data_IF_950706768853
#
_entry.id   IF_950706768853
#
_cell.length_a   1.000
_cell.length_b   1.000
_cell.length_c   1.000
_cell.angle_alpha   90.00
_cell.angle_beta   90.00
_cell.angle_gamma   90.00
#
_symmetry.space_group_name_H-M   'P 1'
#
loop_
_entity.id
_entity.type
_entity.pdbx_description
1 polymer ?
#
# COMPACT_ATOMS: atom_id res chain seq x y z
N UNK A 1 -24.31 24.60 10.37
CA UNK A 1 -24.45 24.11 9.59
C UNK A 1 -23.67 25.32 8.33
N UNK A 2 -22.20 24.80 7.98
CA UNK A 2 -21.96 25.52 7.25
C UNK A 2 -22.58 25.29 5.15
N UNK A 3 -22.96 26.33 4.84
CA UNK A 3 -23.30 26.57 3.24
C UNK A 3 -22.31 26.39 2.91
N UNK A 4 -21.88 24.87 2.33
CA UNK A 4 -20.76 25.38 0.95
C UNK A 4 -21.32 25.57 -0.02
N UNK A 5 -20.57 26.88 -0.38
CA UNK A 5 -21.11 28.01 -1.35
C UNK A 5 -20.73 26.76 -2.72
N UNK A 6 -21.70 26.72 -3.66
CA UNK A 6 -21.65 25.82 -4.68
C UNK A 6 -20.71 26.44 -5.97
N UNK A 7 -20.47 28.26 -5.71
CA UNK A 7 -19.43 29.09 -6.63
C UNK A 7 -18.06 28.62 -5.95
N UNK A 8 -17.48 27.78 -5.36
CA UNK A 8 -16.50 27.01 -4.79
C UNK A 8 -15.76 25.83 -5.64
N UNK A 9 -17.07 25.47 -6.28
CA UNK A 9 -16.54 23.88 -6.20
C UNK A 9 -15.38 23.84 -7.52
N UNK A 10 -15.52 24.48 -8.51
CA UNK A 10 -14.14 24.77 -9.55
C UNK A 10 -12.76 24.98 -9.04
N UNK A 11 -12.81 26.34 -7.95
CA UNK A 11 -11.63 26.00 -7.17
C UNK A 11 -11.17 25.00 -6.35
N UNK A 12 -12.11 23.91 -5.73
CA UNK A 12 -11.73 22.97 -5.10
C UNK A 12 -11.54 22.01 -6.17
N UNK A 13 -12.25 21.96 -6.72
CA UNK A 13 -11.75 20.33 -8.05
C UNK A 13 -10.20 20.96 -8.14
N UNK A 14 -10.09 22.36 -9.10
CA UNK A 14 -8.56 22.29 -9.37
C UNK A 14 -7.29 22.42 -8.34
N UNK A 15 -7.99 23.22 -7.01
CA UNK A 15 -6.89 22.22 -5.89
C UNK A 15 -6.78 20.57 -5.62
N UNK A 16 -7.75 19.98 -5.45
CA UNK A 16 -7.55 18.50 -5.86
C UNK A 16 -7.03 18.03 -6.98
N UNK A 17 -6.94 18.46 -8.03
CA UNK A 17 -6.18 18.13 -9.40
C UNK A 17 -4.38 18.82 -8.91
N UNK A 18 -4.47 19.76 -8.76
CA UNK A 18 -2.68 20.09 -8.87
C UNK A 18 -2.06 19.00 -7.26
N UNK A 19 -3.10 19.29 -6.35
CA UNK A 19 -2.79 18.43 -5.02
C UNK A 19 -2.19 16.78 -5.52
N UNK A 20 -2.99 16.05 -6.38
CA UNK A 20 -2.88 14.88 -6.96
C UNK A 20 -1.81 14.80 -7.73
N UNK A 21 -1.26 15.96 -8.67
CA UNK A 21 0.02 16.07 -9.72
C UNK A 21 0.97 15.79 -9.02
N UNK A 22 0.56 17.25 -8.16
CA UNK A 22 1.94 17.38 -7.13
C UNK A 22 2.74 16.29 -6.23
N UNK A 23 1.51 15.32 -5.73
CA UNK A 23 1.75 14.36 -5.08
C UNK A 23 2.25 12.68 -6.35
N UNK A 24 2.07 12.97 -6.75
CA UNK A 24 2.45 12.02 -7.93
C UNK A 24 3.69 12.42 -8.75
N UNK A 25 4.32 13.48 -8.68
CA UNK A 25 5.20 13.94 -9.19
C UNK A 25 6.43 14.15 -7.87
N UNK A 26 5.86 13.88 -6.45
CA UNK A 26 6.63 13.69 -5.44
C UNK A 26 7.63 12.47 -5.19
N UNK A 27 8.72 12.77 -5.28
CA UNK A 27 10.00 12.04 -4.90
C UNK A 27 9.33 11.00 -3.73
N UNK A 28 9.08 10.57 -2.70
CA UNK A 28 8.27 8.65 -2.43
C UNK A 28 7.30 8.52 -3.48
N UNK A 29 6.79 8.83 -3.89
CA UNK A 29 6.07 8.22 -5.35
C UNK A 29 6.48 7.98 -6.62
N UNK A 30 7.66 9.04 -7.29
CA UNK A 30 8.28 8.47 -7.93
C UNK A 30 9.10 7.35 -7.79
N UNK A 31 10.03 7.15 -7.18
CA UNK A 31 10.92 5.79 -6.43
C UNK A 31 9.91 4.42 -6.10
N UNK A 32 8.61 5.17 -5.46
CA UNK A 32 7.96 3.85 -5.64
C UNK A 32 6.92 3.30 -6.98
N UNK A 33 6.94 4.09 -7.94
CA UNK A 33 6.74 3.87 -9.88
C UNK A 33 7.46 3.35 -10.52
N UNK A 34 8.95 3.79 -9.90
CA UNK A 34 9.91 3.08 -10.21
C UNK A 34 10.00 1.24 -9.93
N UNK A 35 10.21 1.65 -8.66
CA UNK A 35 10.55 0.05 -8.08
C UNK A 35 9.15 -0.48 -8.49
N UNK A 36 8.11 -0.28 -8.44
CA UNK A 36 6.47 -1.03 -8.87
C UNK A 36 7.06 -1.29 -10.58
N UNK A 37 7.58 -0.65 -11.22
CA UNK A 37 7.81 -0.72 -12.81
C UNK A 37 8.94 -2.33 -12.94
N UNK A 38 9.99 -2.09 -11.87
CA UNK A 38 11.09 -2.84 -11.67
C UNK A 38 10.57 -4.31 -10.96
N UNK A 39 9.72 -4.73 -10.34
CA UNK A 39 8.92 -5.19 -9.50
C UNK A 39 7.97 -6.08 -10.91
N UNK A 40 7.46 -5.38 -11.45
CA UNK A 40 6.79 -6.07 -11.87
C UNK A 40 6.78 -6.74 -13.44
N UNK A 41 8.23 -6.23 -13.72
CA UNK A 41 9.04 -6.58 -15.05
C UNK A 41 9.67 -7.49 -14.66
N UNK A 42 9.76 -7.77 -12.83
CA UNK A 42 10.84 -9.11 -12.62
C UNK A 42 9.87 -10.37 -12.58
N UNK A 43 9.62 -11.65 -13.60
CA UNK A 43 8.75 -12.52 -13.23
C UNK A 43 9.47 -13.38 -11.89
N UNK A 44 10.97 -13.90 -11.58
CA UNK A 44 11.36 -14.42 -10.24
C UNK A 44 10.78 -13.28 -8.95
N UNK A 45 10.80 -12.06 -8.86
CA UNK A 45 10.41 -11.48 -7.75
C UNK A 45 8.96 -11.95 -7.62
N UNK A 46 8.20 -11.56 -8.93
CA UNK A 46 6.76 -12.04 -8.88
C UNK A 46 6.49 -13.18 -8.31
N UNK A 47 7.34 -14.80 -8.44
CA UNK A 47 6.53 -15.51 -8.44
C UNK A 47 7.29 -16.10 -7.45
N UNK A 48 7.82 -15.24 -6.38
CA UNK A 48 8.40 -15.38 -5.11
C UNK A 48 7.35 -15.03 -4.20
N UNK A 49 6.58 -13.93 -4.58
CA UNK A 49 5.50 -13.30 -3.48
C UNK A 49 4.01 -14.09 -3.61
N UNK A 50 4.23 -14.71 -5.06
CA UNK A 50 2.79 -15.16 -5.48
C UNK A 50 3.08 -17.02 -4.90
N UNK A 51 4.50 -17.76 -4.67
CA UNK A 51 4.77 -18.83 -3.95
C UNK A 51 4.08 -18.35 -2.57
N UNK A 52 4.76 -17.59 -1.76
CA UNK A 52 4.85 -17.35 -0.55
C UNK A 52 3.32 -16.66 -0.06
N UNK A 53 2.36 -16.13 -1.05
CA UNK A 53 1.15 -16.10 -1.15
C UNK A 53 0.53 -17.29 -1.05
N UNK A 54 0.76 -18.51 -1.44
CA UNK A 54 -0.29 -20.04 -1.34
C UNK A 54 0.54 -20.79 -0.39
N UNK A 55 1.51 -20.78 -0.30
CA UNK A 55 2.20 -21.34 0.98
C UNK A 55 1.57 -20.67 2.48
N UNK A 56 1.08 -19.27 2.58
CA UNK A 56 0.64 -18.96 3.64
C UNK A 56 -0.99 -19.21 3.58
N UNK A 57 -1.28 -19.34 2.72
CA UNK A 57 -2.63 -19.50 2.74
C UNK A 57 -3.18 -21.14 2.73
N UNK A 58 -2.48 -22.02 2.30
CA UNK A 58 -2.34 -23.47 2.34
C UNK A 58 -2.35 -23.77 4.18
N UNK A 59 -0.97 -22.82 4.57
CA UNK A 59 -0.57 -23.15 6.03
C UNK A 59 -2.00 -22.99 6.77
N UNK A 60 -2.79 -21.89 6.29
CA UNK A 60 -3.94 -21.51 7.21
C UNK A 60 -4.88 -22.25 7.05
N UNK A 61 -5.23 -23.18 5.89
CA UNK A 61 -6.22 -24.05 5.82
C UNK A 61 -5.99 -25.57 6.57
N UNK A 62 -4.43 -25.42 6.41
CA UNK A 62 -4.10 -26.78 7.24
C UNK A 62 -4.16 -26.15 8.88
N UNK A 63 -3.90 -24.95 9.28
CA UNK A 63 -4.39 -25.16 10.73
C UNK A 63 -6.20 -24.54 11.16
N UNK A 64 -6.59 -25.00 10.00
CA UNK A 64 -8.40 -25.04 10.52
C UNK A 64 -8.50 -26.78 10.67
N UNK A 65 -8.05 -27.33 9.72
CA UNK A 65 -7.93 -28.49 9.61
C UNK A 65 -6.96 -29.44 10.84
N UNK A 66 -6.06 -29.17 11.53
CA UNK A 66 -4.98 -29.61 12.51
C UNK A 66 -4.04 -30.51 11.75
N UNK A 67 -3.59 -30.16 10.49
CA UNK A 67 -2.70 -31.43 9.77
C UNK A 67 -1.60 -29.85 9.16
N UNK A 68 -1.33 -29.10 10.70
CA UNK A 68 -0.21 -28.82 9.83
C UNK A 68 1.34 -29.16 10.19
N UNK A 69 2.26 -29.54 9.34
CA UNK A 69 3.35 -30.11 10.05
C UNK A 69 4.57 -29.48 9.95
N UNK A 70 5.77 -29.57 10.49
CA UNK A 70 6.89 -28.67 10.78
C UNK A 70 7.55 -28.60 9.43
N UNK A 71 7.44 -29.49 8.45
CA UNK A 71 7.85 -29.30 7.22
C UNK A 71 7.28 -28.13 6.48
N UNK A 72 5.88 -27.92 6.64
CA UNK A 72 4.86 -26.92 6.16
C UNK A 72 6.03 -25.76 6.98
N UNK A 73 5.82 -25.45 8.19
CA UNK A 73 6.67 -24.92 8.84
C UNK A 73 7.98 -23.87 7.88
N UNK A 74 8.84 -24.76 7.96
CA UNK A 74 10.19 -24.84 7.53
C UNK A 74 10.47 -24.43 5.52
N UNK A 75 9.36 -24.61 5.18
CA UNK A 75 8.71 -24.33 3.72
C UNK A 75 8.56 -23.09 3.51
N UNK A 76 7.36 -22.27 4.33
CA UNK A 76 7.15 -21.59 4.36
C UNK A 76 8.58 -19.96 4.92
N UNK A 77 9.23 -20.68 5.96
CA UNK A 77 10.38 -19.91 6.42
C UNK A 77 11.39 -19.42 5.50
N UNK A 78 11.66 -20.72 4.67
CA UNK A 78 13.00 -20.71 3.59
C UNK A 78 12.15 -19.59 2.54
N UNK A 79 11.09 -20.14 2.31
CA UNK A 79 10.40 -19.09 0.91
C UNK A 79 10.50 -17.01 1.65
N UNK A 80 9.94 -16.84 3.11
CA UNK A 80 10.09 -16.08 3.98
C UNK A 80 11.29 -15.61 3.34
N UNK A 81 12.29 -15.85 4.21
CA UNK A 81 13.92 -15.76 4.11
C UNK A 81 14.84 -15.46 2.13
N UNK A 82 13.97 -16.27 1.26
CA UNK A 82 14.42 -15.79 0.34
C UNK A 82 13.48 -14.54 -0.83
N UNK A 83 12.35 -14.34 0.15
CA UNK A 83 11.67 -13.08 -0.64
C UNK A 83 12.16 -11.71 0.27
N UNK A 84 12.55 -11.95 1.06
CA UNK A 84 13.64 -10.82 2.15
C UNK A 84 14.84 -10.90 1.95
N UNK A 85 15.24 -11.54 0.93
CA UNK A 85 16.66 -11.43 0.36
C UNK A 85 16.74 -10.94 -1.01
N UNK A 86 15.24 -10.78 -1.31
CA UNK A 86 15.36 -10.24 -3.19
C UNK A 86 15.73 -8.83 -2.95
N UNK A 87 16.09 -8.48 -3.96
CA UNK A 87 16.55 -6.66 -3.80
C UNK A 87 15.22 -6.09 -4.29
N UNK A 88 14.50 -6.56 -5.60
CA UNK A 88 13.93 -5.95 -5.47
C UNK A 88 12.67 -6.13 -5.63
N UNK A 89 11.81 -6.90 -4.58
CA UNK A 89 11.08 -7.36 -3.73
C UNK A 89 11.46 -6.12 -2.53
N UNK A 90 12.49 -5.64 -1.95
CA UNK A 90 12.33 -5.14 -0.70
C UNK A 90 13.01 -3.32 -1.01
N UNK A 91 13.21 -3.31 -2.13
CA UNK A 91 13.04 -1.76 -3.11
C UNK A 91 11.39 -1.55 -3.21
N UNK A 92 10.34 -2.64 -3.39
CA UNK A 92 9.46 -2.08 -4.34
C UNK A 92 8.34 -1.85 -2.56
N UNK A 93 8.68 -2.74 -1.74
CA UNK A 93 8.00 -2.47 -0.54
C UNK A 93 9.01 -1.43 0.41
N UNK A 94 9.59 -1.28 0.53
CA UNK A 94 10.18 -0.29 0.54
C UNK A 94 9.65 1.62 0.74
N UNK A 95 9.64 1.29 -0.61
CA UNK A 95 9.39 2.76 -1.40
C UNK A 95 8.06 2.47 -1.57
N UNK A 96 6.87 1.14 -1.46
CA UNK A 96 5.56 1.54 -1.18
C UNK A 96 5.06 1.97 0.52
N UNK A 97 6.36 1.72 1.41
CA UNK A 97 5.98 2.17 2.66
C UNK A 97 6.26 3.19 2.75
N UNK A 98 7.39 4.21 2.11
CA UNK A 98 7.64 5.85 1.84
C UNK A 98 6.48 6.63 1.48
N UNK A 99 5.73 5.78 0.53
CA UNK A 99 4.80 6.78 -0.29
C UNK A 99 3.60 6.43 0.87
N UNK A 100 2.90 5.31 1.18
CA UNK A 100 2.03 5.59 2.44
C UNK A 100 2.45 6.32 3.12
N UNK A 101 3.67 6.14 3.81
CA UNK A 101 3.89 7.63 4.97
C UNK A 101 3.71 8.90 4.32
N UNK A 102 4.16 9.62 3.36
CA UNK A 102 4.03 10.62 2.70
C UNK A 102 2.53 10.92 2.63
N UNK A 103 1.56 9.73 2.11
CA UNK A 103 0.44 10.09 2.22
C UNK A 103 -0.37 10.55 3.42
N UNK A 104 0.08 9.68 4.47
CA UNK A 104 -0.77 9.69 5.74
C UNK A 104 -0.27 11.05 6.05
N UNK A 105 1.01 11.64 6.25
CA UNK A 105 1.53 12.80 6.61
C UNK A 105 0.53 14.29 5.86
N UNK A 106 0.49 13.95 4.38
CA UNK A 106 -0.64 15.01 3.53
C UNK A 106 -2.26 15.34 4.32
N UNK A 107 -2.34 13.62 4.49
CA UNK A 107 -3.66 13.48 4.94
C UNK A 107 -3.54 14.13 6.59
N UNK A 108 -2.45 14.19 7.62
CA UNK A 108 -2.60 14.72 8.76
C UNK A 108 -2.96 16.42 8.80
N UNK A 109 -2.05 17.02 7.96
CA UNK A 109 -1.55 18.29 7.46
C UNK A 109 -2.89 18.85 6.76
N UNK A 110 -4.12 18.14 6.31
CA UNK A 110 -5.21 18.46 5.78
C UNK A 110 -5.70 18.34 6.21
N UNK A 111 -5.97 17.35 7.66
CA UNK A 111 -6.67 17.44 9.08
C UNK A 111 -6.83 18.11 9.56
N UNK A 112 -5.53 19.01 10.33
CA UNK A 112 -5.22 19.95 10.99
C UNK A 112 -5.93 21.63 9.96
N UNK A 113 -5.94 21.69 9.08
CA UNK A 113 -6.14 23.03 8.15
C UNK A 113 -7.90 23.06 8.25
N UNK A 114 -8.73 21.75 8.00
CA UNK A 114 -9.75 21.82 7.72
C UNK A 114 -10.38 21.27 9.52
N UNK A 115 -9.91 21.39 10.49
CA UNK A 115 -10.42 20.55 12.18
C UNK A 115 -11.26 19.60 12.29
N UNK A 116 -11.09 18.53 10.96
CA UNK A 116 -11.64 17.48 11.12
C UNK A 116 -11.08 16.24 10.97
N UNK A 117 -10.62 15.25 11.40
CA UNK A 117 -9.90 13.85 10.39
C UNK A 117 -10.64 13.55 9.41
N UNK A 118 -9.46 14.28 8.10
CA UNK A 118 -9.76 14.14 6.60
C UNK A 118 -9.64 12.47 6.13
N UNK A 119 -8.71 12.02 6.98
CA UNK A 119 -8.60 10.80 6.49
C UNK A 119 -9.99 9.82 7.23
N UNK A 120 -10.62 9.93 8.26
CA UNK A 120 -11.71 9.35 8.66
C UNK A 120 -12.68 9.58 7.38
N UNK A 121 -12.75 10.71 7.41
CA UNK A 121 -14.22 10.51 5.90
C UNK A 121 -13.84 10.09 4.64
N UNK A 122 -12.43 9.66 4.05
CA UNK A 122 -12.30 8.98 3.26
C UNK A 122 -12.12 7.32 3.47
N UNK A 123 -12.33 7.23 5.03
CA UNK A 123 -13.23 5.94 5.38
C UNK A 123 -14.17 5.48 4.45
N UNK A 124 -14.48 4.78 3.60
CA UNK A 124 -16.14 4.38 3.23
C UNK A 124 -16.43 3.64 4.56
N UNK A 125 -17.48 4.07 5.14
CA UNK A 125 -18.39 3.16 6.22
C UNK A 125 -18.55 2.04 5.01
N UNK A 126 -17.64 0.88 5.39
CA UNK A 126 -17.67 -0.03 4.52
C UNK A 126 -18.87 -1.15 5.21
N UNK A 127 -19.81 -1.05 5.10
CA UNK A 127 -20.72 -2.30 5.17
C UNK A 127 -20.30 -3.56 4.49
N UNK A 128 -19.94 -4.42 4.85
CA UNK A 128 -19.59 -5.75 4.99
C UNK A 128 -19.75 -6.14 6.43
#
# INVERSE_FOLDING_TARGET
MTNTDLTQLPDLMAATQALAENLLASEPFADYQQASTRFNADPQARGLIEQLSQAQAELRRRQTSRGVTQTDVDQLRALQREVQSNPVIIDYVVTQQAAVTYLREINQVISELIGTDFAALAKRSGCC
#
